data_IF_790254962393
#
_entry.id   IF_790254962393
#
_cell.length_a   1.000
_cell.length_b   1.000
_cell.length_c   1.000
_cell.angle_alpha   90.00
_cell.angle_beta   90.00
_cell.angle_gamma   90.00
#
_symmetry.space_group_name_H-M   'P 1'
#
loop_
_entity.id
_entity.type
_entity.pdbx_description
1 polymer ?
#
# COMPACT_ATOMS: atom_id res chain seq x y z
N UNK A 1 -33.42 37.68 17.30
CA UNK A 1 -32.56 36.88 16.08
C UNK A 1 -33.53 36.30 14.83
N UNK A 2 -35.00 36.31 14.96
CA UNK A 2 -35.67 35.05 14.02
C UNK A 2 -36.03 36.52 12.91
N UNK A 3 -36.03 37.98 12.93
CA UNK A 3 -36.46 38.99 11.86
C UNK A 3 -34.96 39.24 11.87
N UNK A 4 -34.29 39.33 11.78
CA UNK A 4 -32.88 38.91 11.21
C UNK A 4 -32.21 37.78 9.93
N UNK A 5 -33.04 37.18 10.47
CA UNK A 5 -32.92 35.60 9.76
C UNK A 5 -34.04 36.24 8.42
N UNK A 6 -34.99 36.47 8.28
CA UNK A 6 -35.89 36.78 7.58
C UNK A 6 -35.76 37.60 6.89
N UNK A 7 -35.03 38.84 6.83
CA UNK A 7 -34.85 39.47 5.79
C UNK A 7 -33.50 39.76 5.29
N UNK A 8 -32.62 38.72 5.69
CA UNK A 8 -31.57 38.24 4.65
C UNK A 8 -31.60 36.43 4.04
N UNK A 9 -32.89 36.00 4.12
CA UNK A 9 -32.89 35.10 3.81
C UNK A 9 -31.65 34.34 2.15
N UNK A 10 -31.23 35.57 1.41
CA UNK A 10 -31.08 35.55 -0.04
C UNK A 10 -29.39 35.50 0.22
N UNK A 11 -29.19 36.31 1.22
CA UNK A 11 -27.36 36.72 1.57
C UNK A 11 -27.30 34.75 2.33
N UNK A 12 -28.26 34.07 3.26
CA UNK A 12 -27.62 33.16 3.88
C UNK A 12 -27.84 32.00 2.89
N UNK A 13 -28.81 32.09 1.86
CA UNK A 13 -28.53 30.81 0.83
C UNK A 13 -27.41 31.11 0.13
N UNK A 14 -26.98 32.52 -0.55
CA UNK A 14 -25.24 32.50 -1.06
C UNK A 14 -24.45 31.91 0.00
N UNK A 15 -24.39 32.08 1.17
CA UNK A 15 -23.41 31.91 2.16
C UNK A 15 -23.12 30.28 2.06
N UNK A 16 -24.57 29.97 2.16
CA UNK A 16 -24.58 27.97 2.36
C UNK A 16 -24.37 27.17 1.24
N UNK A 17 -24.73 28.20 0.01
CA UNK A 17 -24.45 27.55 -1.56
C UNK A 17 -22.72 27.48 -1.55
N UNK A 18 -21.81 28.44 -1.01
CA UNK A 18 -20.50 28.98 -1.06
C UNK A 18 -19.96 27.82 0.06
N UNK A 19 -20.70 27.50 0.78
CA UNK A 19 -20.03 26.27 2.15
C UNK A 19 -19.82 25.10 1.67
N UNK A 20 -21.07 24.84 1.17
CA UNK A 20 -21.08 23.22 0.34
C UNK A 20 -19.99 23.63 -0.73
N UNK A 21 -20.07 24.02 -1.69
CA UNK A 21 -19.18 24.36 -2.66
C UNK A 21 -17.99 24.12 -1.98
N UNK A 22 -17.68 25.29 -1.63
CA UNK A 22 -16.24 24.99 -0.43
C UNK A 22 -16.00 23.46 -0.19
N UNK A 23 -16.68 23.06 0.98
CA UNK A 23 -16.83 21.92 1.19
C UNK A 23 -16.20 20.32 0.48
N UNK A 24 -16.88 20.45 -1.01
CA UNK A 24 -16.82 19.95 -1.86
C UNK A 24 -15.60 19.78 -2.51
N UNK A 25 -14.86 21.45 -2.63
CA UNK A 25 -13.63 21.53 -3.36
C UNK A 25 -12.87 20.92 -2.23
N UNK A 26 -12.38 20.99 -0.61
CA UNK A 26 -11.26 20.93 0.71
C UNK A 26 -11.43 19.67 0.74
N UNK A 27 -12.35 18.63 0.12
CA UNK A 27 -12.76 16.94 0.93
C UNK A 27 -11.71 16.32 0.25
N UNK A 28 -11.14 16.68 -0.63
CA UNK A 28 -10.16 15.44 -1.14
C UNK A 28 -9.06 15.76 -0.64
N UNK A 29 -8.07 16.81 0.33
CA UNK A 29 -7.06 17.27 1.01
C UNK A 29 -7.03 16.95 1.95
N UNK A 30 -8.48 17.26 2.60
CA UNK A 30 -8.99 16.64 4.27
C UNK A 30 -9.06 15.39 4.62
N UNK A 31 -9.46 15.03 3.34
CA UNK A 31 -9.92 13.18 3.83
C UNK A 31 -8.66 12.59 3.29
N UNK A 32 -7.71 12.64 2.50
CA UNK A 32 -6.09 12.53 2.23
C UNK A 32 -5.31 12.81 3.55
N UNK A 33 -5.51 14.18 4.17
CA UNK A 33 -4.67 14.09 5.63
C UNK A 33 -5.25 13.51 6.39
N UNK A 34 -6.65 13.03 6.52
CA UNK A 34 -6.96 12.50 7.67
C UNK A 34 -6.75 11.16 7.60
N UNK A 35 -6.75 10.38 6.31
CA UNK A 35 -6.72 9.09 5.85
C UNK A 35 -4.76 8.69 5.72
N UNK A 36 -4.22 9.13 5.93
CA UNK A 36 -2.43 9.70 6.03
C UNK A 36 -1.91 9.46 7.73
N UNK A 37 -2.85 10.40 8.66
CA UNK A 37 -2.97 10.36 9.86
C UNK A 37 -3.15 8.59 10.51
N UNK A 38 -3.98 8.36 9.83
CA UNK A 38 -4.61 7.27 10.81
C UNK A 38 -3.51 6.43 10.32
N UNK A 39 -3.17 5.91 8.62
CA UNK A 39 -1.89 4.91 8.45
C UNK A 39 -0.94 5.25 9.29
N UNK A 40 -0.75 6.64 9.53
CA UNK A 40 0.84 6.88 10.19
C UNK A 40 0.56 6.27 11.80
N UNK A 41 -0.75 6.22 12.11
CA UNK A 41 -0.65 6.14 13.56
C UNK A 41 -1.05 4.47 13.91
N UNK A 42 -1.71 3.52 12.72
CA UNK A 42 -1.37 2.32 12.54
C UNK A 42 -0.18 2.05 12.47
N UNK A 43 0.88 2.46 12.09
CA UNK A 43 2.38 2.32 11.74
C UNK A 43 2.89 2.69 12.79
N UNK A 44 2.71 3.28 13.68
CA UNK A 44 3.42 4.01 15.07
C UNK A 44 3.08 2.72 16.06
N UNK A 45 2.22 1.96 16.02
CA UNK A 45 1.39 1.04 16.92
C UNK A 45 1.85 -0.10 16.42
N UNK A 46 1.91 -0.47 15.25
CA UNK A 46 3.04 -1.77 14.81
C UNK A 46 4.42 -1.54 15.26
N UNK A 47 5.22 -0.55 15.03
CA UNK A 47 6.47 -0.07 15.24
C UNK A 47 6.89 -0.40 17.23
N UNK A 48 5.67 0.15 17.96
CA UNK A 48 5.70 0.30 19.49
C UNK A 48 5.80 -1.05 19.58
N UNK A 49 4.82 -2.40 19.28
CA UNK A 49 4.07 -3.73 19.20
C UNK A 49 5.76 -4.58 18.41
N UNK A 50 6.52 -3.84 17.84
CA UNK A 50 7.52 -4.56 17.36
C UNK A 50 8.75 -4.36 18.32
N UNK A 51 9.26 -2.89 19.03
CA UNK A 51 10.00 -2.77 19.83
C UNK A 51 9.69 -3.29 21.37
N UNK A 52 8.70 -3.98 21.35
CA UNK A 52 8.01 -3.95 22.65
C UNK A 52 9.16 -5.55 23.64
N UNK A 53 9.71 -6.37 23.03
CA UNK A 53 10.60 -7.27 23.33
C UNK A 53 9.85 -8.42 23.80
N UNK A 54 8.19 -8.40 22.86
CA UNK A 54 7.34 -9.65 23.38
C UNK A 54 7.54 -10.77 22.24
N UNK A 55 7.72 -9.89 20.96
CA UNK A 55 7.94 -10.95 20.28
C UNK A 55 9.24 -11.80 19.22
N UNK A 56 8.73 -12.93 19.53
CA UNK A 56 9.92 -13.91 19.27
C UNK A 56 9.98 -13.82 17.27
N UNK A 57 10.62 -13.12 16.82
CA UNK A 57 10.66 -13.21 15.75
C UNK A 57 11.85 -13.88 14.54
N UNK A 58 12.16 -15.06 15.68
CA UNK A 58 12.60 -16.19 14.75
C UNK A 58 11.73 -17.26 14.20
N UNK A 59 10.64 -17.40 15.08
CA UNK A 59 9.38 -18.12 14.88
C UNK A 59 8.98 -17.17 14.15
N UNK A 60 8.45 -16.00 14.17
CA UNK A 60 7.48 -15.67 13.16
C UNK A 60 7.86 -15.34 11.59
N UNK A 61 9.17 -15.23 11.40
CA UNK A 61 9.87 -15.39 10.22
C UNK A 61 9.72 -16.84 9.84
N UNK A 62 10.00 -17.85 11.04
CA UNK A 62 9.99 -19.56 10.31
C UNK A 62 8.59 -19.77 9.82
N UNK A 63 7.71 -19.32 10.28
CA UNK A 63 6.16 -19.11 10.25
C UNK A 63 6.02 -19.18 8.87
N UNK A 64 6.01 -18.01 8.58
CA UNK A 64 5.88 -17.15 7.16
C UNK A 64 6.69 -17.81 6.03
N UNK A 65 7.86 -18.58 6.41
CA UNK A 65 8.79 -19.47 5.60
C UNK A 65 8.30 -20.64 5.29
N UNK A 66 7.47 -21.33 5.75
CA UNK A 66 7.13 -22.23 5.65
C UNK A 66 5.86 -22.34 5.03
N UNK A 67 5.22 -20.99 4.97
CA UNK A 67 4.09 -21.23 4.31
C UNK A 67 4.71 -20.30 2.70
N UNK A 68 5.73 -19.80 2.26
CA UNK A 68 6.05 -19.62 1.34
C UNK A 68 6.59 -20.61 0.93
N UNK A 69 7.20 -21.33 1.35
CA UNK A 69 7.92 -23.41 0.89
C UNK A 69 6.54 -23.93 0.67
N UNK A 70 5.37 -23.24 0.71
CA UNK A 70 4.58 -24.82 0.27
C UNK A 70 3.18 -23.79 -0.83
N UNK A 71 3.49 -22.48 -1.04
CA UNK A 71 3.23 -21.85 -1.82
C UNK A 71 3.30 -22.94 -3.31
N UNK A 72 2.08 -23.27 -3.98
CA UNK A 72 2.24 -23.78 -5.41
C UNK A 72 2.26 -22.99 -6.60
N UNK A 73 3.07 -22.72 -7.08
CA UNK A 73 3.77 -21.78 -8.56
C UNK A 73 2.01 -21.52 -9.00
N UNK A 74 0.83 -21.00 -8.45
CA UNK A 74 -0.11 -21.31 -9.37
C UNK A 74 -0.22 -19.65 -9.67
N UNK A 75 -0.99 -19.23 -10.82
CA UNK A 75 -1.65 -17.86 -11.65
C UNK A 75 -2.26 -17.62 -10.53
N UNK A 76 -1.32 -16.10 -10.35
CA UNK A 76 -2.10 -15.63 -8.92
C UNK A 76 -3.50 -15.08 -9.36
N UNK A 77 -4.40 -14.74 -8.64
CA UNK A 77 -5.85 -13.99 -9.46
C UNK A 77 -5.05 -12.66 -9.39
N UNK A 78 -5.89 -11.52 -10.47
CA UNK A 78 -5.77 -10.23 -10.17
C UNK A 78 -6.27 -9.56 -8.66
N UNK A 79 -5.43 -8.36 -8.28
CA UNK A 79 -6.08 -8.12 -7.00
C UNK A 79 -7.16 -7.70 -6.43
N UNK A 80 -7.63 -7.02 -7.74
CA UNK A 80 -8.81 -6.18 -7.67
C UNK A 80 -10.32 -7.00 -8.46
N UNK A 81 -10.00 -8.02 -8.53
CA UNK A 81 -11.18 -9.07 -8.60
C UNK A 81 -11.75 -9.45 -7.66
N UNK A 82 -13.23 -8.54 -7.68
CA UNK A 82 -14.01 -8.82 -6.19
C UNK A 82 -14.35 -10.19 -5.69
N UNK A 83 -13.91 -10.86 -6.16
CA UNK A 83 -13.88 -12.28 -5.64
C UNK A 83 -13.59 -12.18 -4.19
N UNK A 84 -14.91 -12.67 -3.05
CA UNK A 84 -14.23 -12.62 -1.32
C UNK A 84 -12.81 -14.01 -1.57
N UNK A 85 -11.78 -13.61 -1.12
CA UNK A 85 -10.80 -14.43 -0.74
C UNK A 85 -11.32 -15.37 -0.02
N UNK A 86 -11.47 -17.20 -0.78
CA UNK A 86 -11.63 -18.03 0.54
C UNK A 86 -10.52 -17.97 1.89
N UNK A 87 -11.01 -17.54 3.18
CA UNK A 87 -10.08 -17.23 4.77
C UNK A 87 -9.42 -18.55 4.28
N UNK A 88 -7.89 -18.38 4.35
CA UNK A 88 -7.04 -19.21 4.73
C UNK A 88 -6.50 -18.66 6.21
N UNK A 89 -6.84 -19.41 7.57
CA UNK A 89 -6.29 -19.32 8.66
C UNK A 89 -4.96 -19.11 8.62
N UNK A 90 -4.16 -20.32 7.91
CA UNK A 90 -2.42 -20.04 7.94
C UNK A 90 -1.95 -19.30 7.20
N UNK A 91 -2.64 -18.37 6.31
CA UNK A 91 -2.07 -17.02 5.98
C UNK A 91 -2.34 -16.30 7.36
N UNK A 92 -3.61 -16.15 7.52
CA UNK A 92 -4.09 -15.03 8.66
C UNK A 92 -3.41 -15.16 9.77
N UNK A 93 -2.36 -15.90 10.10
CA UNK A 93 -1.71 -16.59 11.42
C UNK A 93 -0.23 -16.33 11.01
N UNK A 94 0.36 -15.57 9.85
CA UNK A 94 1.59 -15.28 9.07
C UNK A 94 1.76 -14.03 9.53
N UNK A 95 2.58 -13.18 10.57
CA UNK A 95 2.99 -11.66 10.43
C UNK A 95 1.89 -11.06 10.95
N UNK A 96 0.76 -11.17 11.52
CA UNK A 96 -0.01 -10.40 12.08
C UNK A 96 0.15 -10.36 13.75
N UNK A 97 1.39 -10.17 14.40
CA UNK A 97 1.10 -9.72 15.36
C UNK A 97 0.97 -8.63 16.36
N UNK A 98 0.74 -7.49 15.64
CA UNK A 98 -0.08 -6.49 15.93
C UNK A 98 -1.46 -6.56 16.02
N UNK A 99 -2.13 -7.48 15.47
CA UNK A 99 -3.12 -7.62 15.17
C UNK A 99 -3.85 -6.52 14.00
N UNK A 100 -5.25 -6.94 14.20
CA UNK A 100 -5.71 -6.03 13.17
C UNK A 100 -5.46 -6.28 11.19
N UNK A 101 -4.92 -7.73 11.11
CA UNK A 101 -4.58 -8.19 10.06
C UNK A 101 -2.81 -7.21 8.96
N UNK A 102 -2.23 -6.74 10.10
CA UNK A 102 -1.38 -5.64 9.69
C UNK A 102 0.10 -6.42 9.69
N UNK A 103 0.88 -6.60 8.55
CA UNK A 103 1.81 -7.43 8.23
C UNK A 103 3.11 -6.10 8.53
N UNK A 104 2.95 -5.25 8.40
CA UNK A 104 4.11 -4.40 7.93
C UNK A 104 3.42 -3.08 7.51
N UNK A 105 4.89 -2.47 7.10
CA UNK A 105 4.43 -1.24 5.96
C UNK A 105 5.37 -1.21 4.82
N UNK A 106 4.99 -0.51 3.75
CA UNK A 106 6.03 0.16 2.73
C UNK A 106 6.11 1.41 3.05
N UNK A 107 7.51 2.01 2.03
CA UNK A 107 7.83 3.48 1.68
C UNK A 107 8.32 3.40 0.78
N UNK A 108 7.74 4.52 -0.09
CA UNK A 108 7.91 4.51 -1.73
C UNK A 108 8.19 6.07 -1.37
N UNK A 109 9.74 6.50 -1.46
CA UNK A 109 9.86 7.79 -1.03
C UNK A 109 9.54 8.83 -2.40
N UNK A 110 9.90 8.59 -3.11
CA UNK A 110 9.75 9.49 -5.02
C UNK A 110 8.39 9.64 -4.63
N UNK A 111 7.44 9.45 -4.41
CA UNK A 111 5.92 9.85 -4.18
C UNK A 111 5.26 9.80 -3.43
N UNK A 112 6.05 9.85 -1.84
CA UNK A 112 5.90 10.16 -0.45
C UNK A 112 4.92 9.64 -0.04
N UNK A 113 4.98 8.27 -0.21
CA UNK A 113 3.96 7.30 0.20
C UNK A 113 4.53 6.48 1.37
N UNK A 114 3.50 6.40 2.49
CA UNK A 114 3.95 5.40 3.71
C UNK A 114 2.43 4.27 3.70
N UNK A 115 2.26 3.52 3.73
CA UNK A 115 1.61 2.54 3.96
C UNK A 115 1.17 1.61 4.88
N UNK A 116 0.26 1.36 5.75
CA UNK A 116 0.37 -0.34 6.22
C UNK A 116 -0.17 -1.46 5.20
N UNK A 117 0.80 -2.61 5.20
CA UNK A 117 0.35 -3.77 4.85
C UNK A 117 -0.44 -4.31 5.27
N UNK A 118 -1.47 -4.90 4.84
CA UNK A 118 -2.66 -5.89 5.65
C UNK A 118 -2.69 -7.31 4.86
N UNK A 119 -3.17 -7.94 5.45
CA UNK A 119 -3.71 -9.37 4.42
C UNK A 119 -5.02 -9.23 3.39
N UNK A 120 -4.91 -9.83 2.83
CA UNK A 120 -5.48 -9.51 1.99
C UNK A 120 -6.01 -8.49 0.64
N UNK A 121 -6.80 -8.55 -0.38
CA UNK A 121 -6.99 -7.49 -1.50
C UNK A 121 -8.40 -7.11 -1.22
N UNK A 122 -9.21 -7.07 -0.25
CA UNK A 122 -10.32 -6.72 -0.05
C UNK A 122 -10.62 -5.45 -0.15
N UNK A 123 -11.59 -4.44 -0.48
CA UNK A 123 -12.55 -3.17 -0.84
C UNK A 123 -11.90 -2.47 0.44
N UNK A 124 -12.32 -3.37 1.74
CA UNK A 124 -12.27 -2.98 3.61
C UNK A 124 -10.83 -2.22 3.97
N UNK A 125 -9.65 -3.15 2.91
CA UNK A 125 -8.57 -3.24 2.81
C UNK A 125 -7.65 -1.91 2.36
N UNK A 126 -8.02 -1.83 0.97
CA UNK A 126 -7.71 -0.64 0.29
C UNK A 126 -8.11 0.70 0.52
N UNK A 127 -9.15 0.63 1.43
CA UNK A 127 -9.79 1.82 2.19
C UNK A 127 -8.49 2.10 3.35
N UNK A 128 -7.74 1.37 3.78
CA UNK A 128 -6.70 1.49 5.15
C UNK A 128 -5.17 1.08 4.37
N UNK A 129 -5.23 1.22 3.31
CA UNK A 129 -3.36 1.11 3.18
C UNK A 129 -3.47 -0.14 1.91
N UNK A 130 -2.71 -0.58 1.79
CA UNK A 130 -1.92 -1.76 0.63
C UNK A 130 -2.47 -2.88 1.23
N UNK A 131 -2.77 -3.86 0.38
CA UNK A 131 -3.48 -5.36 0.45
C UNK A 131 -1.90 -6.01 0.02
N UNK A 132 -2.45 -7.11 0.71
CA UNK A 132 -1.20 -8.31 0.04
C UNK A 132 -1.76 -9.14 -0.23
N UNK A 133 -1.40 -9.80 -1.81
CA UNK A 133 -2.20 -10.57 -2.79
C UNK A 133 -2.23 -12.27 -1.88
N UNK A 134 -3.38 -12.64 -1.83
CA UNK A 134 -3.15 -13.85 -0.89
C UNK A 134 -2.94 -14.90 -2.47
N UNK A 135 -2.05 -15.93 -1.94
CA UNK A 135 -1.46 -16.59 -3.02
C UNK A 135 -0.07 -16.07 -3.73
N UNK A 136 0.59 -15.09 -3.29
CA UNK A 136 1.58 -14.74 -3.41
C UNK A 136 2.42 -15.09 -3.01
N UNK A 137 3.95 -14.77 -2.47
CA UNK A 137 4.89 -15.03 -1.49
C UNK A 137 4.53 -14.12 -0.15
N UNK A 138 4.63 -14.51 0.96
CA UNK A 138 4.55 -13.82 2.25
C UNK A 138 5.54 -12.85 2.25
N UNK A 139 5.43 -10.84 2.41
CA UNK A 139 6.33 -9.83 2.15
C UNK A 139 7.64 -10.03 3.00
N UNK A 140 8.54 -10.94 3.48
CA UNK A 140 9.54 -11.49 3.93
C UNK A 140 10.93 -11.44 3.32
N UNK A 141 10.63 -11.60 2.34
CA UNK A 141 12.09 -11.56 0.97
C UNK A 141 12.58 -12.76 1.38
N UNK A 142 13.78 -12.99 0.28
CA UNK A 142 14.25 -14.29 0.39
C UNK A 142 14.06 -14.46 -1.45
N UNK A 143 15.84 -15.68 -1.72
CA UNK A 143 15.46 -16.06 -2.95
C UNK A 143 14.52 -16.66 -2.78
N UNK A 144 13.58 -16.95 -4.09
CA UNK A 144 12.89 -17.66 -4.81
C UNK A 144 11.21 -17.25 -3.87
N UNK A 145 11.25 -15.63 -3.57
CA UNK A 145 9.75 -15.20 -3.42
C UNK A 145 9.53 -14.04 -4.33
N UNK A 146 7.60 -13.90 -4.52
CA UNK A 146 7.53 -12.73 -5.01
C UNK A 146 6.31 -12.81 -4.30
N UNK A 147 6.68 -11.21 -3.56
CA UNK A 147 5.19 -10.37 -3.03
C UNK A 147 4.84 -9.73 -3.72
N UNK A 148 3.23 -9.29 -3.67
CA UNK A 148 2.64 -8.87 -4.50
C UNK A 148 1.54 -7.90 -3.18
N UNK A 149 1.90 -6.17 -3.70
CA UNK A 149 1.42 -5.66 -2.65
C UNK A 149 0.60 -5.03 -3.54
N UNK A 150 -1.14 -4.45 -3.49
CA UNK A 150 -1.95 -3.64 -4.30
C UNK A 150 -2.66 -2.38 -3.50
N UNK A 151 -2.73 -1.28 -4.15
CA UNK A 151 -3.60 -0.77 -3.67
C UNK A 151 -4.27 0.44 -4.26
N UNK A 152 -5.16 0.98 -4.22
CA UNK A 152 -6.13 2.20 -5.00
C UNK A 152 -5.26 3.10 -5.46
N UNK A 153 -5.69 3.66 -7.08
CA UNK A 153 -5.46 4.95 -7.87
C UNK A 153 -6.74 5.75 -7.91
N UNK A 154 -6.53 6.87 -7.39
CA UNK A 154 -7.55 8.15 -7.83
C UNK A 154 -8.98 7.62 -6.79
N UNK A 155 -8.32 7.10 -5.26
CA UNK A 155 -9.34 7.03 -4.44
C UNK A 155 -9.72 8.91 -4.13
N UNK A 156 -10.62 9.60 -4.10
CA UNK A 156 -10.75 11.03 -3.93
C UNK A 156 -10.49 11.35 -1.97
N UNK A 157 -10.30 10.08 -1.31
CA UNK A 157 -10.37 10.13 0.36
C UNK A 157 -9.08 9.69 0.49
N UNK A 158 -8.22 9.30 -0.43
CA UNK A 158 -6.70 9.05 -0.01
C UNK A 158 -5.91 8.83 -1.54
N UNK A 159 -4.72 8.89 -0.90
CA UNK A 159 -3.41 9.25 -2.05
C UNK A 159 -3.01 7.54 -2.40
N UNK A 160 -2.92 6.53 -1.72
CA UNK A 160 -2.28 5.82 -1.72
C UNK A 160 -1.34 5.17 -3.01
N UNK A 161 -1.94 4.68 -3.93
CA UNK A 161 -0.19 4.10 -5.17
C UNK A 161 -1.06 5.27 -6.40
N UNK A 162 -1.82 6.20 -6.00
CA UNK A 162 -1.84 7.39 -6.80
C UNK A 162 -1.07 7.71 -7.89
N UNK A 163 0.11 8.26 -7.65
CA UNK A 163 1.33 8.41 -8.26
C UNK A 163 2.43 7.45 -8.49
N UNK A 164 1.71 5.84 -8.22
CA UNK A 164 2.32 4.39 -8.53
C UNK A 164 3.46 4.97 -9.89
N UNK A 165 2.58 5.37 -10.65
CA UNK A 165 3.15 5.62 -12.61
C UNK A 165 4.04 6.62 -12.71
N UNK A 166 4.68 7.48 -11.24
CA UNK A 166 5.73 8.39 -11.72
C UNK A 166 7.13 7.45 -11.15
N UNK A 167 6.83 6.48 -10.61
CA UNK A 167 8.14 5.59 -10.40
C UNK A 167 8.94 5.40 -12.03
N UNK A 168 9.83 5.38 -11.87
CA UNK A 168 10.92 5.20 -12.63
C UNK A 168 11.85 3.52 -12.94
N UNK A 169 12.24 3.02 -13.58
CA UNK A 169 13.33 1.62 -13.33
C UNK A 169 14.64 2.54 -12.72
N UNK A 170 15.07 1.63 -11.80
CA UNK A 170 16.36 2.46 -10.61
C UNK A 170 15.68 3.39 -9.47
N UNK A 171 14.45 3.36 -9.58
CA UNK A 171 13.97 4.04 -7.85
C UNK A 171 13.89 2.98 -6.86
N UNK A 172 13.97 3.44 -5.88
CA UNK A 172 13.66 2.62 -4.63
C UNK A 172 12.39 2.75 -3.91
N UNK A 173 11.90 1.56 -3.87
CA UNK A 173 11.02 1.53 -2.38
C UNK A 173 11.19 0.38 -1.31
N UNK A 174 10.62 0.07 -0.16
CA UNK A 174 11.46 -0.37 1.23
C UNK A 174 10.33 -0.63 2.07
N UNK A 175 10.03 -2.10 2.32
CA UNK A 175 9.66 -2.81 3.21
C UNK A 175 10.08 -2.74 4.81
N UNK A 176 9.35 -2.81 5.35
CA UNK A 176 9.27 -3.25 7.02
C UNK A 176 8.55 -4.09 7.26
N UNK A 177 8.98 -5.19 7.74
CA UNK A 177 8.59 -6.70 8.04
C UNK A 177 8.48 -6.90 9.37
N UNK A 178 8.12 -7.19 10.20
CA UNK A 178 8.68 -7.39 12.12
C UNK A 178 9.93 -7.02 11.85
N UNK A 179 11.12 -6.67 12.56
CA UNK A 179 12.60 -6.47 12.59
C UNK A 179 12.89 -6.22 11.33
N UNK A 180 12.92 -6.53 10.41
CA UNK A 180 13.73 -6.59 8.94
C UNK A 180 13.23 -5.30 8.17
N UNK A 181 13.89 -4.55 7.88
CA UNK A 181 14.01 -3.45 6.67
C UNK A 181 14.71 -4.45 5.26
N UNK A 182 13.92 -3.97 4.25
CA UNK A 182 14.27 -4.34 2.96
C UNK A 182 14.08 -3.49 1.86
N UNK A 183 15.17 -3.53 0.96
CA UNK A 183 15.28 -2.29 0.18
C UNK A 183 15.06 -3.00 -0.86
N UNK A 184 14.23 -2.73 -2.25
CA UNK A 184 14.10 -2.88 -3.27
C UNK A 184 14.04 -1.75 -4.41
N UNK A 185 14.83 -2.01 -5.75
CA UNK A 185 15.27 -1.47 -6.48
C UNK A 185 14.00 -1.74 -7.67
N UNK A 186 13.40 -0.85 -8.83
CA UNK A 186 12.64 -0.96 -9.58
C UNK A 186 13.46 -1.16 -10.62
N UNK A 187 12.81 -2.56 -11.38
CA UNK A 187 13.55 -2.98 -12.47
C UNK A 187 12.88 -3.46 -13.42
N UNK A 188 11.23 -3.49 -13.48
CA UNK A 188 10.37 -3.24 -14.53
C UNK A 188 8.98 -2.42 -14.60
N UNK A 189 8.26 -2.08 -15.28
CA UNK A 189 6.98 -1.47 -15.27
C UNK A 189 6.25 -2.06 -16.46
N UNK A 190 4.98 -2.46 -16.18
CA UNK A 190 4.35 -3.02 -16.86
C UNK A 190 2.84 -2.67 -16.92
N UNK A 191 1.87 -2.44 -17.90
CA UNK A 191 0.69 -2.57 -17.88
C UNK A 191 0.34 -3.55 -18.66
N UNK A 192 -0.84 -4.37 -18.10
CA UNK A 192 -1.53 -5.47 -18.37
C UNK A 192 -2.79 -5.51 -18.15
N UNK A 193 -2.99 -6.31 -19.17
CA UNK A 193 -4.94 -6.63 -18.53
C UNK A 193 -4.81 -7.55 -17.34
N UNK A 194 -6.29 -7.11 -16.48
CA UNK A 194 -6.13 -7.88 -15.11
C UNK A 194 -6.36 -9.44 -15.47
N UNK A 195 -6.70 -10.06 -16.31
CA UNK A 195 -6.46 -11.29 -16.70
C UNK A 195 -4.56 -11.81 -17.25
N UNK A 196 -3.79 -11.49 -17.24
CA UNK A 196 -2.92 -10.86 -17.51
C UNK A 196 -2.03 -11.26 -16.44
N UNK A 197 -2.15 -12.09 -15.44
CA UNK A 197 -0.73 -12.31 -13.94
C UNK A 197 0.13 -12.91 -13.87
N UNK A 198 1.11 -12.90 -15.26
CA UNK A 198 1.91 -13.74 -15.75
C UNK A 198 3.30 -13.28 -15.08
N UNK A 199 3.33 -12.21 -15.09
CA UNK A 199 4.65 -11.31 -14.13
C UNK A 199 4.84 -11.45 -13.01
N UNK A 200 3.77 -11.28 -12.12
CA UNK A 200 3.61 -11.90 -10.84
C UNK A 200 4.07 -13.15 -10.42
N UNK A 201 4.33 -14.20 -11.31
CA UNK A 201 5.09 -15.70 -10.61
C UNK A 201 6.35 -15.55 -9.96
N UNK A 202 6.22 -16.41 -9.18
CA UNK A 202 7.25 -16.41 -8.45
C UNK A 202 8.65 -16.91 -9.03
N UNK A 203 9.81 -16.51 -9.39
CA UNK A 203 11.08 -16.89 -9.97
C UNK A 203 11.96 -17.66 -8.77
N UNK A 204 12.48 -18.80 -9.20
CA UNK A 204 13.07 -19.24 -8.01
C UNK A 204 14.43 -18.65 -7.98
N UNK A 205 15.10 -18.36 -8.73
CA UNK A 205 16.54 -16.95 -8.20
C UNK A 205 15.92 -15.78 -8.16
N UNK A 206 14.99 -15.34 -8.04
CA UNK A 206 14.88 -13.91 -7.93
C UNK A 206 14.42 -14.01 -6.52
N UNK A 207 14.38 -12.36 -5.72
CA UNK A 207 13.77 -12.03 -4.46
C UNK A 207 13.35 -10.75 -5.13
N UNK A 208 11.65 -10.65 -5.58
CA UNK A 208 11.04 -9.45 -5.86
C UNK A 208 10.02 -9.22 -5.36
N UNK A 209 9.55 -7.99 -5.49
CA UNK A 209 7.95 -6.92 -4.82
C UNK A 209 7.63 -6.71 -5.78
N UNK A 210 6.36 -6.78 -6.11
CA UNK A 210 5.58 -6.23 -6.81
C UNK A 210 4.66 -5.24 -6.45
N UNK A 211 4.46 -3.94 -6.88
CA UNK A 211 4.08 -3.04 -6.32
C UNK A 211 2.35 -2.84 -7.97
N UNK A 212 1.06 -2.98 -7.30
CA UNK A 212 0.06 -3.05 -8.45
C UNK A 212 -1.20 -1.77 -8.00
N UNK A 213 -1.39 -1.81 -9.06
CA UNK A 213 -2.84 -0.52 -9.29
C UNK A 213 -3.40 -0.53 -10.72
N UNK A 214 -4.47 -0.10 -10.41
CA UNK A 214 -5.64 0.38 -11.44
C UNK A 214 -4.69 1.58 -12.67
N UNK A 215 -4.56 0.99 -13.88
CA UNK A 215 -4.72 1.92 -15.13
C UNK A 215 -5.67 2.63 -15.99
N UNK A 216 -5.75 2.78 -16.60
CA UNK A 216 -5.44 4.31 -16.25
C UNK A 216 -6.11 4.93 -15.17
N UNK A 217 -6.02 6.07 -14.51
CA UNK A 217 -7.08 6.64 -13.76
C UNK A 217 -8.06 7.24 -14.12
N UNK A 218 -9.10 6.52 -13.71
CA UNK A 218 -10.51 6.88 -13.19
C UNK A 218 -11.23 5.69 -14.31
N UNK A 219 -10.14 4.87 -15.49
CA UNK A 219 -10.82 4.40 -16.24
C UNK A 219 -10.57 2.33 -15.71
N UNK A 220 -9.34 2.37 -15.16
CA UNK A 220 -8.86 1.22 -14.32
C UNK A 220 -8.83 -0.07 -15.30
N UNK A 221 -8.51 -0.04 -16.44
CA UNK A 221 -9.33 -1.15 -17.40
C UNK A 221 -7.96 -2.04 -17.53
N UNK A 222 -7.18 -1.63 -16.86
CA UNK A 222 -5.82 -2.22 -16.85
C UNK A 222 -5.15 -2.46 -15.51
N UNK A 223 -3.90 -3.10 -15.25
CA UNK A 223 -3.10 -2.68 -14.42
C UNK A 223 -1.50 -2.46 -14.69
N UNK A 224 -1.24 -1.65 -13.65
CA UNK A 224 -0.08 -1.19 -13.56
C UNK A 224 0.65 -2.06 -12.51
N UNK A 225 1.97 -2.50 -12.93
CA UNK A 225 2.64 -3.38 -12.38
C UNK A 225 3.90 -3.04 -12.28
N UNK A 226 4.92 -2.24 -10.81
CA UNK A 226 6.03 -1.97 -10.83
C UNK A 226 6.70 -2.41 -9.87
N UNK A 227 7.56 -3.59 -10.35
CA UNK A 227 8.59 -4.65 -9.71
C UNK A 227 9.29 -4.09 -9.11
N UNK A 228 10.02 -4.59 -8.37
CA UNK A 228 11.23 -4.15 -7.98
C UNK A 228 12.47 -5.57 -7.08
N UNK A 229 13.42 -5.69 -7.10
CA UNK A 229 14.41 -6.55 -7.38
C UNK A 229 15.10 -6.20 -5.40
N UNK A 230 15.65 -7.52 -5.08
CA UNK A 230 15.93 -7.05 -3.52
C UNK A 230 17.76 -6.63 -3.91
N UNK A 231 17.53 -5.03 -3.16
CA UNK A 231 19.07 -4.79 -2.99
C UNK A 231 19.36 -4.92 -1.44
N UNK A 232 20.78 -4.23 -1.27
CA UNK A 232 21.47 -4.34 -0.29
C UNK A 232 20.85 -2.97 1.05
N UNK A 233 19.56 -2.86 1.67
CA UNK A 233 19.59 -2.12 2.66
C UNK A 233 20.47 -1.15 2.77
N UNK A 234 20.43 0.10 2.84
CA UNK A 234 21.34 1.46 3.40
C UNK A 234 20.13 1.99 3.91
N UNK A 235 20.55 2.66 5.54
CA UNK A 235 19.69 4.10 5.89
C UNK A 235 19.66 4.96 5.50
N UNK A 236 21.13 5.21 4.67
CA UNK A 236 21.00 6.61 4.32
C UNK A 236 20.21 6.77 2.84
N UNK A 237 20.30 5.79 2.03
CA UNK A 237 19.27 6.16 0.66
C UNK A 237 17.78 6.37 1.04
N UNK A 238 17.50 5.25 2.39
CA UNK A 238 15.96 5.67 2.48
C UNK A 238 15.45 6.96 3.14
N UNK A 239 16.53 7.80 3.56
CA UNK A 239 16.31 8.82 4.10
C UNK A 239 16.39 9.97 2.98
N UNK A 240 18.07 10.02 1.94
CA UNK A 240 18.19 10.93 1.02
C UNK A 240 16.92 11.21 -0.44
N UNK A 241 16.67 9.84 -0.51
CA UNK A 241 15.44 9.30 -1.52
C UNK A 241 13.94 10.52 -0.96
N UNK A 242 13.93 10.90 0.11
CA UNK A 242 12.87 11.06 1.03
C UNK A 242 13.29 12.54 0.71
N UNK A 243 14.68 12.86 1.07
CA UNK A 243 15.00 14.34 0.63
C UNK A 243 15.22 15.12 -0.60
N UNK A 244 15.47 14.47 -1.47
CA UNK A 244 15.44 14.35 -2.74
C UNK A 244 14.41 14.90 -3.82
N UNK A 245 13.19 13.94 -3.59
CA UNK A 245 11.96 14.55 -3.97
C UNK A 245 11.44 15.73 -3.29
N UNK A 246 11.89 16.16 -2.38
CA UNK A 246 10.99 17.67 -1.87
C UNK A 246 11.98 18.69 -2.82
N UNK A 247 12.61 18.55 -2.80
CA UNK A 247 13.65 20.00 -3.75
C UNK A 247 12.97 19.78 -5.16
N UNK A 248 12.42 18.63 -5.95
CA UNK A 248 12.25 18.33 -6.88
C UNK A 248 10.84 19.38 -7.37
N UNK A 249 9.80 19.72 -6.22
CA UNK A 249 8.72 20.30 -5.97
C UNK A 249 8.31 21.42 -6.52
N UNK A 250 9.55 22.01 -6.27
CA UNK A 250 9.31 23.89 -5.97
C UNK A 250 9.72 24.62 -7.05
#
# INVERSE_FOLDING_TARGET
MIKFLSKNKGIIGIILLFLIGLSVLLYPTVSNWWNQKFANQVIKDYDKKIASGEIDFKKEFKKAENYNNHLSPKVVPDAFSAKEHKRDKAYEKCLNVAGGGVMGYVVIPVIDVKLPIYHYTSEKVFKKGAGHLCGSSLPIGGIGTHAVLSAHRGLPSAKMFTDLNLLKEGDCFYMHILNRKMAYKVDQIKTVKPSKTEALQIDKNCDYVTLVTCTPYGVNSHRLLVRGHRIPYNVESEHSDAIEDRKSVV
#
